data_IF_278978402775
#
_entry.id   IF_278978402775
#
_cell.length_a   1.000
_cell.length_b   1.000
_cell.length_c   1.000
_cell.angle_alpha   90.00
_cell.angle_beta   90.00
_cell.angle_gamma   90.00
#
_symmetry.space_group_name_H-M   'P 1'
#
loop_
_entity.id
_entity.type
_entity.pdbx_description
1 polymer ?
#
# COMPACT_ATOMS: atom_id res chain seq x y z
N UNK A 1 17.38 6.91 -20.60
CA UNK A 1 17.38 6.17 -21.59
C UNK A 1 18.25 4.98 -20.78
N UNK A 2 17.73 3.65 -20.83
CA UNK A 2 18.02 2.61 -20.50
C UNK A 2 18.58 1.70 -21.99
N UNK A 3 19.36 1.14 -22.36
CA UNK A 3 19.68 0.63 -23.35
C UNK A 3 20.67 -1.16 -23.17
N UNK A 4 20.04 -2.29 -23.48
CA UNK A 4 21.07 -3.19 -23.53
C UNK A 4 21.09 -3.72 -25.03
N UNK A 5 22.72 -3.67 -24.38
CA UNK A 5 23.46 -3.43 -25.21
C UNK A 5 23.27 -4.99 -26.26
N UNK A 6 22.87 -6.08 -25.83
CA UNK A 6 23.08 -7.11 -26.32
C UNK A 6 21.53 -7.49 -27.47
N UNK A 7 20.59 -6.94 -26.58
CA UNK A 7 18.90 -7.28 -26.95
C UNK A 7 18.40 -5.88 -27.58
N UNK A 8 19.61 -4.62 -27.78
CA UNK A 8 19.35 -3.63 -28.35
C UNK A 8 17.72 -2.80 -27.46
N UNK A 9 16.74 -3.28 -26.61
CA UNK A 9 15.56 -3.57 -25.87
C UNK A 9 16.63 -2.12 -25.33
N UNK A 10 15.16 -1.34 -25.10
CA UNK A 10 14.99 0.19 -24.65
C UNK A 10 14.54 0.16 -23.42
N UNK A 11 14.76 1.26 -21.81
CA UNK A 11 13.49 1.79 -21.73
C UNK A 11 13.59 3.21 -21.64
N UNK A 12 12.56 4.05 -22.00
CA UNK A 12 12.32 5.25 -21.50
C UNK A 12 11.82 5.81 -19.99
N UNK A 13 12.55 6.80 -19.26
CA UNK A 13 11.84 7.24 -18.17
C UNK A 13 12.25 8.66 -18.07
N UNK A 14 11.40 9.52 -16.71
CA UNK A 14 11.40 10.93 -16.91
C UNK A 14 11.75 10.77 -15.34
N UNK A 15 12.59 12.07 -14.79
CA UNK A 15 12.72 12.56 -13.26
C UNK A 15 12.81 13.72 -13.16
N UNK A 16 12.53 14.07 -12.48
CA UNK A 16 12.53 15.80 -11.67
C UNK A 16 13.97 15.78 -10.74
N UNK A 17 14.36 14.85 -10.59
CA UNK A 17 15.97 14.72 -9.81
C UNK A 17 16.09 13.36 -10.17
N UNK A 18 16.93 13.69 -11.36
CA UNK A 18 18.23 12.38 -12.03
C UNK A 18 18.22 12.11 -11.08
N UNK A 19 19.31 12.42 -9.90
CA UNK A 19 20.25 11.70 -8.73
C UNK A 19 19.66 10.88 -8.08
N UNK A 20 18.43 11.04 -7.45
CA UNK A 20 17.95 10.50 -6.82
C UNK A 20 17.49 9.30 -7.63
N UNK A 21 16.74 9.47 -9.04
CA UNK A 21 16.14 8.34 -9.84
C UNK A 21 17.89 7.38 -10.20
N UNK A 22 18.34 7.77 -10.12
CA UNK A 22 20.00 6.92 -10.50
C UNK A 22 20.75 6.10 -9.29
N UNK A 23 20.38 6.59 -8.17
CA UNK A 23 20.70 6.45 -6.97
C UNK A 23 19.91 4.95 -6.77
N UNK A 24 18.79 4.88 -7.34
CA UNK A 24 17.81 4.15 -6.91
C UNK A 24 17.64 2.99 -8.12
N UNK A 25 18.13 3.40 -8.99
CA UNK A 25 18.17 2.60 -10.43
C UNK A 25 19.62 1.55 -10.13
N UNK A 26 20.91 2.15 -9.40
CA UNK A 26 22.28 1.33 -9.23
C UNK A 26 21.80 0.97 -8.02
N UNK A 27 20.92 0.33 -7.34
CA UNK A 27 20.81 -0.27 -5.28
C UNK A 27 19.90 -1.65 -5.92
N UNK A 28 20.68 -2.50 -5.89
CA UNK A 28 20.03 -3.78 -6.03
C UNK A 28 19.04 -4.50 -4.82
N UNK A 29 19.16 -3.69 -3.72
CA UNK A 29 18.52 -4.05 -2.52
C UNK A 29 17.15 -3.22 -2.80
N UNK A 30 17.28 -2.24 -3.38
CA UNK A 30 16.12 -1.35 -3.67
C UNK A 30 15.26 -1.55 -4.89
N UNK A 31 15.53 -2.10 -5.82
CA UNK A 31 15.53 -3.22 -6.94
C UNK A 31 14.49 -4.15 -6.70
N UNK A 32 14.96 -4.88 -5.19
CA UNK A 32 14.63 -6.28 -5.46
C UNK A 32 13.25 -6.06 -4.26
N UNK A 33 13.26 -5.25 -3.85
CA UNK A 33 12.41 -4.88 -2.59
C UNK A 33 11.21 -3.96 -3.34
N UNK A 34 11.04 -3.53 -4.48
CA UNK A 34 10.42 -2.58 -5.82
C UNK A 34 9.27 -4.02 -6.12
N UNK A 35 10.62 -4.88 -6.56
CA UNK A 35 9.99 -6.31 -7.45
C UNK A 35 8.77 -6.98 -6.28
N UNK A 36 8.98 -6.82 -5.18
CA UNK A 36 8.30 -7.32 -3.99
C UNK A 36 6.45 -6.89 -4.36
N UNK A 37 6.24 -6.02 -4.60
CA UNK A 37 4.92 -5.01 -5.18
C UNK A 37 4.67 -4.78 -6.36
N UNK A 38 5.44 -4.52 -7.10
CA UNK A 38 5.45 -3.86 -8.45
C UNK A 38 6.45 -4.58 -9.53
N UNK A 39 5.60 -5.39 -10.91
CA UNK A 39 6.04 -6.06 -11.81
C UNK A 39 6.18 -4.69 -12.62
N UNK A 40 8.02 -4.28 -12.09
CA UNK A 40 8.81 -3.71 -13.37
C UNK A 40 9.61 -4.22 -13.76
N UNK A 41 10.13 -4.63 -15.46
CA UNK A 41 10.50 -4.98 -16.41
C UNK A 41 12.03 -4.69 -16.48
N UNK A 42 12.21 -3.51 -16.44
CA UNK A 42 14.01 -2.86 -16.48
C UNK A 42 14.51 -3.12 -15.23
N UNK A 43 14.03 -2.98 -14.44
CA UNK A 43 14.16 -3.51 -12.58
C UNK A 43 14.44 -4.87 -12.85
N UNK A 44 13.83 -5.70 -13.50
CA UNK A 44 14.08 -7.39 -13.16
C UNK A 44 15.63 -7.67 -14.61
N UNK A 45 15.47 -6.87 -15.52
CA UNK A 45 16.78 -6.74 -16.47
C UNK A 45 17.84 -6.18 -15.81
N UNK A 46 18.10 -5.45 -15.41
CA UNK A 46 19.08 -4.37 -14.38
C UNK A 46 19.49 -6.19 -13.41
N UNK A 47 18.34 -6.27 -12.70
CA UNK A 47 19.29 -7.73 -11.71
C UNK A 47 19.58 -8.98 -12.39
N UNK A 48 19.25 -9.28 -13.66
CA UNK A 48 18.99 -10.06 -13.87
C UNK A 48 20.38 -10.02 -15.00
N UNK A 49 20.87 -8.99 -16.13
CA UNK A 49 22.18 -8.65 -17.00
C UNK A 49 23.20 -8.18 -15.96
N UNK A 50 23.00 -7.41 -15.26
CA UNK A 50 24.11 -6.43 -14.39
C UNK A 50 23.86 -5.76 -15.30
N UNK A 51 24.67 -4.60 -15.06
CA UNK A 51 24.55 -2.91 -15.05
C UNK A 51 25.79 -3.20 -15.97
N UNK A 52 26.80 -3.39 -16.51
CA UNK A 52 27.54 -3.53 -17.46
C UNK A 52 26.77 -4.16 -18.81
N UNK A 53 25.88 -4.40 -18.76
CA UNK A 53 25.31 -5.06 -20.25
C UNK A 53 23.91 -3.60 -20.66
N UNK A 54 23.98 -2.74 -19.73
CA UNK A 54 23.11 -1.53 -20.11
C UNK A 54 24.03 -0.53 -20.47
N UNK A 55 23.71 0.76 -21.41
CA UNK A 55 23.91 2.06 -21.55
C UNK A 55 23.32 2.40 -21.05
N UNK A 56 23.47 3.58 -20.42
CA UNK A 56 22.48 5.17 -20.12
C UNK A 56 23.02 6.00 -20.40
N UNK A 57 21.70 6.92 -20.99
CA UNK A 57 21.60 8.03 -21.88
C UNK A 57 20.93 9.43 -21.26
N UNK A 58 21.27 10.02 -21.12
CA UNK A 58 20.01 11.68 -20.85
C UNK A 58 20.25 12.03 -22.09
N UNK A 59 18.50 11.89 -22.21
CA UNK A 59 18.07 12.25 -24.03
C UNK A 59 17.77 13.90 -23.80
N UNK A 60 17.04 14.20 -22.65
CA UNK A 60 16.84 15.94 -22.73
C UNK A 60 16.77 16.38 -21.20
N UNK A 61 17.20 17.85 -21.31
CA UNK A 61 16.88 18.59 -20.09
C UNK A 61 15.92 19.29 -20.49
N UNK A 62 14.85 19.27 -19.15
CA UNK A 62 13.89 20.12 -19.47
C UNK A 62 13.15 20.82 -18.43
N UNK A 63 12.00 21.31 -18.43
CA UNK A 63 11.34 21.87 -17.41
C UNK A 63 10.49 20.93 -16.92
N UNK A 64 10.09 20.97 -15.52
CA UNK A 64 9.34 20.31 -14.42
C UNK A 64 7.79 20.20 -15.26
N UNK A 65 7.31 20.72 -15.85
CA UNK A 65 6.34 21.45 -16.31
C UNK A 65 6.05 20.74 -17.64
N UNK A 66 7.08 20.03 -18.59
CA UNK A 66 7.23 19.10 -19.66
C UNK A 66 7.95 17.88 -19.58
N UNK A 67 7.70 17.61 -18.27
CA UNK A 67 8.27 16.21 -18.18
C UNK A 67 7.87 14.94 -18.95
N UNK A 68 6.43 15.22 -18.41
CA UNK A 68 5.73 13.73 -18.83
C UNK A 68 5.45 14.17 -20.57
N UNK A 69 5.43 15.40 -21.08
CA UNK A 69 5.11 15.60 -22.53
C UNK A 69 6.35 15.02 -23.28
N UNK A 70 7.62 15.37 -22.56
CA UNK A 70 9.09 14.72 -23.37
C UNK A 70 8.90 13.46 -23.56
N UNK A 71 8.64 12.51 -22.13
CA UNK A 71 8.98 11.26 -21.58
C UNK A 71 7.36 10.41 -22.88
N UNK A 72 6.74 11.01 -23.40
CA UNK A 72 5.80 10.17 -23.90
C UNK A 72 6.20 10.83 -25.82
N UNK A 73 7.01 12.17 -25.84
CA UNK A 73 7.85 12.23 -27.10
C UNK A 73 8.55 11.13 -27.38
N UNK A 74 9.53 10.51 -26.57
CA UNK A 74 10.81 9.89 -26.67
C UNK A 74 10.14 8.24 -26.70
N UNK A 75 8.80 7.65 -26.18
CA UNK A 75 8.33 6.51 -25.84
C UNK A 75 7.45 6.74 -27.01
N UNK A 76 7.26 7.17 -27.98
CA UNK A 76 6.56 7.67 -29.15
C UNK A 76 7.52 6.93 -30.70
N UNK A 77 8.82 7.75 -30.77
CA UNK A 77 9.29 8.06 -30.79
C UNK A 77 10.61 6.76 -30.90
N UNK A 78 10.40 6.24 -29.87
CA UNK A 78 11.51 4.95 -29.20
C UNK A 78 11.03 3.66 -29.67
N UNK A 79 10.03 3.83 -28.97
CA UNK A 79 9.09 2.31 -28.72
C UNK A 79 9.55 1.39 -27.88
N UNK A 80 9.74 1.67 -26.42
CA UNK A 80 10.85 0.76 -25.67
C UNK A 80 10.43 -0.58 -25.54
N UNK A 81 10.81 -1.42 -25.61
CA UNK A 81 10.27 -2.59 -24.98
C UNK A 81 10.24 -3.10 -23.42
N UNK A 82 11.09 -2.37 -22.42
CA UNK A 82 10.71 -2.10 -21.39
C UNK A 82 10.22 -1.26 -20.70
N UNK A 83 9.53 -0.54 -21.33
CA UNK A 83 8.18 0.23 -20.94
C UNK A 83 7.28 -0.39 -21.11
N UNK A 84 6.07 -0.34 -19.60
CA UNK A 84 4.88 -1.22 -19.89
C UNK A 84 4.03 -0.65 -20.34
N UNK A 85 3.78 0.63 -19.75
CA UNK A 85 2.98 1.48 -20.27
C UNK A 85 3.66 2.42 -20.99
N UNK A 86 2.57 2.43 -22.63
CA UNK A 86 3.20 3.07 -23.46
C UNK A 86 2.38 4.57 -23.62
N UNK A 87 1.59 5.18 -22.57
CA UNK A 87 1.57 6.37 -22.15
C UNK A 87 2.18 6.46 -20.92
N UNK A 88 2.56 8.16 -20.55
CA UNK A 88 3.75 8.79 -19.47
C UNK A 88 2.36 9.08 -18.88
N UNK A 89 2.82 9.04 -17.87
CA UNK A 89 1.68 9.24 -16.86
C UNK A 89 2.33 9.55 -14.98
N UNK A 90 1.42 10.74 -14.74
CA UNK A 90 1.95 10.53 -13.36
C UNK A 90 0.94 10.35 -12.52
N UNK A 91 1.35 9.87 -10.78
CA UNK A 91 -0.16 10.08 -10.00
C UNK A 91 -0.19 10.86 -9.00
N UNK A 92 1.13 11.82 -9.60
CA UNK A 92 1.42 13.58 -8.75
C UNK A 92 -0.14 14.40 -9.09
N UNK A 93 -0.62 14.77 -7.97
CA UNK A 93 -1.52 15.53 -8.48
C UNK A 93 -3.33 15.05 -8.82
N UNK A 94 -2.82 13.71 -9.08
CA UNK A 94 -4.26 13.17 -9.52
C UNK A 94 -5.47 13.22 -8.55
N UNK A 95 -6.49 13.28 -8.69
CA UNK A 95 -7.54 13.86 -8.17
C UNK A 95 -8.33 12.59 -8.10
N UNK A 96 -8.70 12.19 -7.04
CA UNK A 96 -9.49 11.04 -7.21
C UNK A 96 -11.21 11.21 -7.17
N UNK A 97 -11.52 10.88 -8.46
CA UNK A 97 -12.94 10.46 -8.59
C UNK A 97 -13.97 10.13 -7.58
N UNK A 98 -15.24 10.73 -7.31
CA UNK A 98 -15.95 10.23 -5.90
C UNK A 98 -16.09 8.58 -6.38
N UNK A 99 -16.77 8.19 -7.18
CA UNK A 99 -16.66 6.46 -7.41
C UNK A 99 -15.65 6.14 -7.02
N UNK A 100 -13.94 6.70 -7.13
CA UNK A 100 -13.08 5.98 -6.81
C UNK A 100 -12.68 5.92 -5.33
N UNK A 101 -13.54 7.17 -4.87
CA UNK A 101 -13.91 7.16 -3.31
C UNK A 101 -14.04 6.36 -2.48
N UNK A 102 -15.37 6.20 -3.24
CA UNK A 102 -16.57 5.51 -2.62
C UNK A 102 -16.10 4.12 -2.79
N UNK A 103 -15.64 3.19 -3.91
CA UNK A 103 -14.56 2.05 -3.89
C UNK A 103 -13.51 1.80 -3.05
N UNK A 104 -12.75 2.73 -2.19
CA UNK A 104 -11.46 3.06 -1.31
C UNK A 104 -12.43 2.46 -0.05
N UNK A 105 -13.63 3.85 0.27
CA UNK A 105 -14.08 3.47 1.61
C UNK A 105 -14.76 2.19 1.66
N UNK A 106 -15.14 1.46 0.57
CA UNK A 106 -15.84 0.48 0.72
C UNK A 106 -15.15 -0.82 0.89
N UNK A 107 -13.80 -0.60 -0.18
CA UNK A 107 -12.44 -1.79 0.25
C UNK A 107 -12.28 -1.26 2.03
N UNK A 108 -12.05 -0.36 2.46
CA UNK A 108 -11.26 -0.05 3.82
C UNK A 108 -12.27 -1.11 5.10
N UNK A 109 -13.79 -0.67 5.24
CA UNK A 109 -14.82 -1.35 5.69
C UNK A 109 -14.28 -2.79 5.68
N UNK A 110 -14.58 -3.49 4.44
CA UNK A 110 -14.27 -4.75 4.53
C UNK A 110 -12.82 -5.09 5.04
N UNK A 111 -11.85 -4.95 5.01
CA UNK A 111 -10.07 -4.70 5.36
C UNK A 111 -10.58 -4.60 7.05
N UNK A 112 -11.64 -3.57 7.72
CA UNK A 112 -12.08 -3.66 8.59
C UNK A 112 -12.90 -4.75 9.65
N UNK A 113 -13.73 -5.04 8.23
CA UNK A 113 -14.54 -6.60 8.85
C UNK A 113 -13.77 -7.70 9.14
N UNK A 114 -12.79 -8.12 8.06
CA UNK A 114 -11.22 -8.78 8.10
C UNK A 114 -10.53 -9.02 8.89
N UNK A 115 -10.44 -8.07 9.83
CA UNK A 115 -9.22 -7.92 10.70
C UNK A 115 -9.44 -9.45 11.74
N UNK A 116 -8.49 -10.31 10.81
CA UNK A 116 -8.26 -11.35 12.22
C UNK A 116 -7.98 -11.53 13.61
N UNK A 117 -8.72 -12.09 14.78
CA UNK A 117 -8.63 -11.48 16.01
C UNK A 117 -9.36 -10.46 16.48
N UNK A 118 -10.35 -10.00 15.87
CA UNK A 118 -11.73 -9.12 15.85
C UNK A 118 -12.36 -10.27 16.88
N UNK A 119 -12.52 -10.53 18.12
CA UNK A 119 -13.74 -11.12 18.78
C UNK A 119 -14.31 -10.85 19.44
N UNK A 120 -15.79 -11.25 18.91
CA UNK A 120 -17.00 -11.07 19.86
C UNK A 120 -17.27 -10.72 21.28
N UNK A 121 -17.39 -10.37 22.19
CA UNK A 121 -17.78 -10.01 23.41
C UNK A 121 -19.27 -10.11 24.17
N UNK A 122 -19.56 -11.27 24.84
CA UNK A 122 -20.61 -11.39 25.46
C UNK A 122 -21.08 -10.56 26.35
N UNK A 123 -21.73 -9.61 26.91
CA UNK A 123 -22.07 -8.95 28.01
C UNK A 123 -23.12 -9.30 28.99
N UNK A 124 -22.97 -9.87 29.98
CA UNK A 124 -23.72 -10.87 30.93
C UNK A 124 -24.29 -9.93 31.95
N UNK A 125 -25.52 -8.65 32.08
CA UNK A 125 -25.99 -8.11 33.53
C UNK A 125 -26.48 -9.03 34.30
N UNK A 126 -25.88 -9.14 35.43
CA UNK A 126 -26.30 -10.24 36.61
C UNK A 126 -27.48 -9.59 36.96
N UNK A 127 -27.88 -8.42 37.32
CA UNK A 127 -28.77 -7.33 38.07
C UNK A 127 -30.01 -7.87 37.44
N UNK A 128 -30.43 -7.83 35.74
CA UNK A 128 -30.83 -7.54 35.15
C UNK A 128 -31.10 -8.81 34.32
N UNK A 129 -30.08 -10.01 34.15
CA UNK A 129 -29.78 -10.89 33.65
C UNK A 129 -30.33 -11.03 31.74
N UNK A 130 -30.16 -9.48 31.59
CA UNK A 130 -29.66 -9.32 30.24
C UNK A 130 -28.43 -9.73 29.81
N UNK A 131 -28.55 -9.81 28.15
CA UNK A 131 -27.44 -10.94 27.52
C UNK A 131 -26.86 -9.58 26.30
N UNK A 132 -26.01 -9.08 26.15
CA UNK A 132 -25.66 -8.11 24.79
C UNK A 132 -24.19 -8.45 24.49
N UNK A 133 -24.41 -8.57 23.04
CA UNK A 133 -23.33 -8.76 22.05
C UNK A 133 -22.62 -7.88 21.39
N UNK A 134 -21.29 -7.81 21.78
CA UNK A 134 -20.55 -6.44 20.94
C UNK A 134 -19.30 -7.07 20.16
N UNK A 135 -19.31 -6.39 19.43
CA UNK A 135 -18.47 -6.82 17.33
C UNK A 135 -17.08 -6.59 18.14
N UNK A 136 -16.66 -6.08 19.46
CA UNK A 136 -15.07 -6.10 20.06
C UNK A 136 -14.88 -5.97 21.10
N UNK A 137 -13.87 -5.89 21.95
CA UNK A 137 -13.95 -5.79 22.91
C UNK A 137 -13.68 -4.02 23.41
N UNK A 138 -13.07 -3.24 22.19
CA UNK A 138 -13.42 -1.93 22.34
C UNK A 138 -14.91 -1.28 21.99
N UNK A 139 -15.81 -2.15 20.85
CA UNK A 139 -17.28 -1.44 21.38
C UNK A 139 -18.19 -2.10 22.35
N UNK A 140 -17.67 -3.02 23.77
CA UNK A 140 -17.69 -3.23 24.89
C UNK A 140 -17.45 -2.15 25.63
N UNK A 141 -15.91 -1.35 25.53
CA UNK A 141 -15.57 -0.38 25.96
C UNK A 141 -16.21 0.80 25.90
N UNK A 142 -16.68 1.10 24.44
CA UNK A 142 -17.48 2.01 24.66
C UNK A 142 -18.89 2.44 25.04
N UNK A 143 -19.26 1.11 25.36
CA UNK A 143 -20.81 0.82 25.52
C UNK A 143 -21.41 1.12 26.78
N UNK A 144 -19.42 0.50 27.93
CA UNK A 144 -20.04 0.87 28.88
C UNK A 144 -19.16 2.10 29.24
N UNK A 145 -18.36 2.95 29.04
CA UNK A 145 -18.25 3.71 29.19
C UNK A 145 -17.10 3.54 29.85
N UNK A 146 -15.86 2.73 29.96
CA UNK A 146 -14.67 2.23 29.81
C UNK A 146 -13.60 2.37 28.90
N UNK A 147 -12.39 1.20 29.66
CA UNK A 147 -11.07 1.59 28.49
C UNK A 147 -11.12 0.12 28.48
N UNK A 148 -11.00 -0.41 27.11
CA UNK A 148 -10.75 -1.72 26.58
C UNK A 148 -9.74 -2.33 27.28
N UNK A 149 -8.62 -1.89 27.79
CA UNK A 149 -7.64 -2.42 28.71
C UNK A 149 -8.52 -2.81 29.98
N UNK A 150 -9.37 -2.30 30.64
CA UNK A 150 -9.99 -2.83 31.56
C UNK A 150 -11.26 -3.82 31.43
N UNK A 151 -12.01 -3.57 30.44
CA UNK A 151 -12.73 -5.22 29.89
C UNK A 151 -12.04 -6.58 29.53
N UNK A 152 -10.62 -6.00 28.89
CA UNK A 152 -9.92 -7.01 28.47
C UNK A 152 -9.40 -7.46 29.58
N UNK A 153 -8.80 -6.86 30.81
CA UNK A 153 -8.30 -7.56 32.59
C UNK A 153 -9.34 -8.33 33.08
N UNK A 154 -11.02 -7.47 33.09
CA UNK A 154 -12.06 -8.72 33.75
C UNK A 154 -12.59 -9.71 32.77
N UNK A 155 -12.32 -9.82 31.51
CA UNK A 155 -12.21 -11.07 30.75
C UNK A 155 -11.16 -11.93 30.80
N UNK A 156 -10.00 -11.73 31.21
CA UNK A 156 -8.65 -12.67 31.65
C UNK A 156 -8.81 -13.17 32.92
N UNK A 157 -9.25 -12.57 33.85
CA UNK A 157 -9.35 -12.54 35.30
C UNK A 157 -10.87 -13.59 35.34
N UNK A 158 -11.63 -13.74 34.33
CA UNK A 158 -12.52 -14.08 34.90
C UNK A 158 -13.87 -13.45 36.11
N UNK A 159 -13.52 -12.01 36.20
CA UNK A 159 -14.17 -11.69 37.31
C UNK A 159 -15.40 -10.38 36.78
N UNK A 160 -16.24 -10.61 37.53
CA UNK A 160 -17.37 -9.59 37.22
C UNK A 160 -16.90 -7.91 37.30
N UNK A 161 -16.96 -7.46 36.04
CA UNK A 161 -16.60 -5.37 36.37
C UNK A 161 -17.98 -5.16 37.22
N UNK A 162 -17.18 -4.23 38.08
CA UNK A 162 -18.25 -3.14 38.76
C UNK A 162 -19.32 -4.47 39.65
N UNK A 163 -19.11 -5.82 40.24
CA UNK A 163 -19.82 -6.24 40.81
C UNK A 163 -21.34 -6.52 40.25
N UNK A 164 -21.21 -6.15 38.88
CA UNK A 164 -22.56 -6.31 37.79
C UNK A 164 -22.65 -7.21 36.57
N UNK A 165 -20.98 -6.82 35.60
CA UNK A 165 -21.15 -7.18 34.20
C UNK A 165 -20.53 -8.47 34.46
N UNK A 166 -20.59 -9.69 33.50
CA UNK A 166 -19.53 -10.77 33.37
C UNK A 166 -19.02 -10.88 31.63
N UNK A 167 -18.03 -10.45 31.33
CA UNK A 167 -17.59 -10.40 30.07
C UNK A 167 -17.39 -11.97 29.86
N UNK A 168 -17.60 -12.77 28.56
CA UNK A 168 -17.32 -13.36 27.65
C UNK A 168 -16.79 -13.40 26.02
N UNK A 169 -15.79 -14.31 25.86
CA UNK A 169 -15.47 -14.26 24.62
C UNK A 169 -16.46 -14.72 23.65
N UNK A 170 -16.71 -14.59 22.42
CA UNK A 170 -17.56 -15.76 21.61
C UNK A 170 -16.29 -15.45 20.13
N UNK A 171 -15.79 -16.73 19.82
CA UNK A 171 -14.81 -17.10 18.89
C UNK A 171 -15.85 -17.31 17.62
#
# INVERSE_FOLDING_TARGET
MGKHKISNKTYVGSAIDLNKRFKDYLSPSYLAKELLKHNNIIYKALLKYGYDKFDLEILEYCDKNSILKREQYYIDKIKPLYNICTVAGSSLGRITTLETREKLKAAWVIKKLNQVGVKQVEVTDINTGNVEVYQSIRQTAIALKTNHTTVRKYINNQQLYLNRYKFKVIV
#
